data_IF_111310993232
#
_entry.id   IF_111310993232
#
_cell.length_a   1.000
_cell.length_b   1.000
_cell.length_c   1.000
_cell.angle_alpha   90.00
_cell.angle_beta   90.00
_cell.angle_gamma   90.00
#
_symmetry.space_group_name_H-M   'P 1'
#
loop_
_entity.id
_entity.type
_entity.pdbx_description
1 polymer ?
#
# COMPACT_ATOMS: atom_id res chain seq x y z
N UNK A 1 -11.51 58.30 8.49
CA UNK A 1 -12.78 57.48 9.58
C UNK A 1 -13.28 56.53 7.99
N UNK A 2 -13.52 55.43 7.35
CA UNK A 2 -12.86 54.29 7.54
C UNK A 2 -12.27 54.05 6.41
N UNK A 3 -11.30 53.94 5.93
CA UNK A 3 -10.68 52.49 4.81
C UNK A 3 -10.70 51.61 5.22
N UNK A 4 -11.44 50.27 4.78
CA UNK A 4 -11.61 49.21 5.08
C UNK A 4 -10.68 48.44 3.74
N UNK A 5 -9.48 48.57 4.35
CA UNK A 5 -8.98 47.12 3.17
C UNK A 5 -9.37 45.87 3.93
N UNK A 6 -9.29 44.95 2.65
CA UNK A 6 -9.03 43.39 2.93
C UNK A 6 -9.03 42.87 1.67
N UNK A 7 -7.84 42.42 0.95
CA UNK A 7 -7.39 41.25 0.39
C UNK A 7 -7.98 40.83 -1.06
N UNK A 8 -7.41 41.09 -1.64
CA UNK A 8 -7.28 39.92 -2.72
C UNK A 8 -6.60 38.93 -2.25
N UNK A 9 -6.80 37.17 -2.32
CA UNK A 9 -5.64 36.63 -2.82
C UNK A 9 -6.20 35.17 -2.55
N UNK A 10 -5.71 34.62 -4.93
CA UNK A 10 -6.33 33.62 -4.86
C UNK A 10 -5.91 31.99 -4.11
N UNK A 11 -6.43 31.12 -4.05
CA UNK A 11 -6.07 29.74 -4.03
C UNK A 11 -7.20 29.07 -5.26
N UNK A 12 -7.10 28.70 -6.59
CA UNK A 12 -7.16 28.18 -7.43
C UNK A 12 -6.06 27.23 -7.48
N UNK A 13 -6.00 25.87 -6.48
CA UNK A 13 -5.38 25.08 -7.64
C UNK A 13 -5.49 23.71 -6.07
N UNK A 14 -6.85 23.17 -5.76
CA UNK A 14 -7.28 21.74 -5.08
C UNK A 14 -6.73 20.35 -6.50
N UNK A 15 -5.66 20.48 -6.72
CA UNK A 15 -5.18 19.83 -7.71
C UNK A 15 -6.18 18.30 -7.26
N UNK A 16 -6.88 17.71 -8.78
CA UNK A 16 -7.76 17.17 -8.09
C UNK A 16 -7.05 15.38 -7.49
N UNK A 17 -6.98 15.18 -6.75
CA UNK A 17 -7.00 13.53 -6.04
C UNK A 17 -8.07 12.53 -7.00
N UNK A 18 -7.50 12.14 -7.82
CA UNK A 18 -7.84 10.95 -8.13
C UNK A 18 -8.19 10.12 -7.25
N UNK A 19 -9.24 10.16 -6.47
CA UNK A 19 -8.53 8.74 -5.36
C UNK A 19 -9.60 7.83 -5.94
N UNK A 20 -8.99 7.07 -6.18
CA UNK A 20 -8.75 5.04 -7.12
C UNK A 20 -10.21 4.93 -5.76
N UNK A 21 -11.19 4.90 -6.29
CA UNK A 21 -12.22 3.98 -5.84
C UNK A 21 -11.95 2.38 -5.66
N UNK A 22 -12.51 1.67 -5.04
CA UNK A 22 -12.33 -0.08 -4.83
C UNK A 22 -13.26 -1.03 -4.57
N UNK A 23 -14.24 -1.49 -5.11
CA UNK A 23 -15.11 -2.54 -4.03
C UNK A 23 -14.39 -3.85 -3.87
N UNK A 24 -15.05 -3.89 -2.50
CA UNK A 24 -14.69 -6.05 -2.51
C UNK A 24 -15.55 -6.52 -2.61
N UNK A 25 -15.50 -7.26 -3.40
CA UNK A 25 -16.78 -8.34 -3.91
C UNK A 25 -16.56 -9.91 -3.04
N UNK A 26 -17.38 -10.28 -1.90
CA UNK A 26 -16.90 -11.70 -0.96
C UNK A 26 -18.14 -12.12 -0.44
N UNK A 27 -17.97 -13.24 -0.36
CA UNK A 27 -19.41 -14.36 0.55
C UNK A 27 -19.38 -13.64 1.61
N UNK A 28 -20.62 -14.26 2.25
CA UNK A 28 -20.56 -13.46 3.35
C UNK A 28 -19.91 -14.08 4.81
N UNK A 29 -19.41 -15.20 4.51
CA UNK A 29 -18.59 -16.27 5.52
C UNK A 29 -17.26 -15.71 5.46
N UNK A 30 -16.72 -14.97 4.65
CA UNK A 30 -15.66 -14.38 4.51
C UNK A 30 -15.22 -13.32 4.75
N UNK A 31 -15.95 -12.01 5.91
CA UNK A 31 -16.10 -10.97 6.15
C UNK A 31 -14.71 -10.95 6.86
N UNK A 32 -14.57 -11.90 7.53
CA UNK A 32 -12.88 -11.63 8.58
C UNK A 32 -11.63 -11.57 7.99
N UNK A 33 -11.36 -12.19 6.54
CA UNK A 33 -10.35 -12.53 6.10
C UNK A 33 -10.65 -10.93 5.51
N UNK A 34 -11.89 -10.72 4.36
CA UNK A 34 -11.91 -9.53 4.29
C UNK A 34 -11.59 -8.37 4.74
N UNK A 35 -12.00 -8.07 5.87
CA UNK A 35 -12.23 -6.70 7.04
C UNK A 35 -10.44 -6.28 6.69
N UNK A 36 -9.73 -7.77 7.18
CA UNK A 36 -8.05 -7.79 7.01
C UNK A 36 -7.47 -6.98 5.65
N UNK A 37 -8.35 -7.90 4.97
CA UNK A 37 -7.83 -6.72 3.59
C UNK A 37 -8.22 -5.38 3.46
N UNK A 38 -9.20 -5.36 3.85
CA UNK A 38 -10.13 -3.77 3.58
C UNK A 38 -8.69 -2.81 4.27
N UNK A 39 -8.53 -2.77 5.74
CA UNK A 39 -7.88 -2.28 6.85
C UNK A 39 -6.48 -2.40 5.94
N UNK A 40 -5.61 -3.33 5.80
CA UNK A 40 -4.64 -3.31 4.99
C UNK A 40 -4.34 -2.05 4.05
N UNK A 41 -5.46 -2.43 2.99
CA UNK A 41 -5.87 -1.17 1.52
C UNK A 41 -5.97 -0.02 1.82
N UNK A 42 -6.81 0.15 3.25
CA UNK A 42 -6.72 1.12 3.57
C UNK A 42 -5.50 2.40 3.99
N UNK A 43 -4.66 1.63 4.89
CA UNK A 43 -3.56 1.82 4.66
C UNK A 43 -2.54 2.76 3.70
N UNK A 44 -2.91 1.48 2.59
CA UNK A 44 -2.67 1.77 0.91
C UNK A 44 -3.09 2.84 0.49
N UNK A 45 -4.04 4.04 1.39
CA UNK A 45 -4.79 5.29 1.20
C UNK A 45 -5.85 4.59 -0.35
N UNK A 46 -6.16 3.23 -0.58
CA UNK A 46 -7.27 3.13 -1.10
C UNK A 46 -8.49 3.46 -0.63
N UNK A 47 -9.38 3.68 -1.14
CA UNK A 47 -11.25 4.23 -0.85
C UNK A 47 -11.60 2.87 -1.22
N UNK A 48 -12.22 1.60 -0.14
CA UNK A 48 -12.79 0.39 -0.02
C UNK A 48 -14.17 0.61 0.45
N UNK A 49 -15.00 0.29 -0.38
CA UNK A 49 -16.22 -0.47 0.07
C UNK A 49 -16.54 -2.05 -0.18
N UNK A 50 -17.05 -2.65 1.25
CA UNK A 50 -17.00 -4.10 0.98
C UNK A 50 -18.65 -4.40 1.93
N UNK A 51 -19.09 -3.94 2.62
CA UNK A 51 -20.34 -4.37 2.98
C UNK A 51 -21.25 -4.30 1.98
N UNK A 52 -21.42 -3.55 1.24
CA UNK A 52 -22.85 -3.38 0.25
C UNK A 52 -22.11 -4.30 -0.77
N UNK A 53 -21.29 -5.04 -0.61
CA UNK A 53 -20.95 -6.05 -1.81
C UNK A 53 -20.68 -7.47 -0.73
N UNK A 54 -21.13 -7.46 -0.24
CA UNK A 54 -21.02 -9.07 0.36
C UNK A 54 -22.44 -9.16 -0.58
N UNK A 55 -21.68 -10.67 -0.89
CA UNK A 55 -23.09 -11.91 -1.71
C UNK A 55 -23.40 -13.19 -0.54
N UNK A 56 -24.63 -13.37 -0.52
CA UNK A 56 -25.45 -13.92 -0.39
C UNK A 56 -26.33 -15.05 -1.39
N UNK A 57 -26.93 -16.16 -1.16
CA UNK A 57 -27.46 -17.01 -1.77
C UNK A 57 -28.76 -16.64 -2.07
N UNK A 58 -28.95 -16.75 -3.82
CA UNK A 58 -29.71 -15.94 -4.14
C UNK A 58 -29.52 -15.00 -5.23
N UNK A 59 -28.36 -13.88 -4.87
CA UNK A 59 -28.10 -13.29 -5.30
C UNK A 59 -27.67 -13.03 -6.56
N UNK A 60 -27.90 -11.97 -7.63
CA UNK A 60 -26.94 -11.94 -8.97
C UNK A 60 -25.70 -11.78 -8.85
N UNK A 61 -24.36 -12.55 -8.86
CA UNK A 61 -23.44 -12.02 -8.56
C UNK A 61 -22.69 -10.60 -9.86
N UNK A 62 -23.24 -11.01 -10.83
CA UNK A 62 -23.10 -9.89 -12.14
C UNK A 62 -23.60 -8.66 -11.80
N UNK A 63 -24.60 -8.35 -11.08
CA UNK A 63 -25.86 -7.22 -10.79
C UNK A 63 -24.90 -6.30 -9.52
N UNK A 64 -24.15 -7.40 -8.68
CA UNK A 64 -23.67 -7.27 -7.88
C UNK A 64 -22.19 -6.19 -7.99
N UNK A 65 -21.56 -6.51 -8.90
CA UNK A 65 -20.37 -6.72 -9.42
C UNK A 65 -20.51 -5.28 -10.49
N UNK A 66 -21.66 -5.58 -11.31
CA UNK A 66 -21.84 -4.03 -11.99
C UNK A 66 -21.63 -2.97 -11.43
N UNK A 67 -22.72 -2.98 -10.03
CA UNK A 67 -23.40 -2.34 -9.42
C UNK A 67 -21.70 -1.20 -9.10
N UNK A 68 -21.08 -2.80 -8.15
CA UNK A 68 -19.41 -2.00 -7.78
C UNK A 68 -18.56 -0.89 -8.63
N UNK A 69 -18.84 -1.86 -9.90
CA UNK A 69 -18.07 -1.10 -11.21
C UNK A 69 -18.51 0.11 -11.74
N UNK A 70 -19.99 0.38 -11.45
CA UNK A 70 -20.45 1.70 -11.86
C UNK A 70 -19.82 3.13 -10.56
N UNK A 71 -19.04 2.26 -8.99
CA UNK A 71 -19.10 3.53 -8.56
C UNK A 71 -17.44 3.67 -8.13
N UNK A 72 -17.07 2.36 -8.87
CA UNK A 72 -15.47 2.27 -8.68
C UNK A 72 -14.81 1.91 -9.92
N UNK A 73 -13.57 2.55 -9.42
CA UNK A 73 -12.68 1.87 -10.34
C UNK A 73 -12.07 0.75 -10.96
N UNK A 74 -11.78 0.29 -9.74
CA UNK A 74 -11.44 -1.10 -9.77
C UNK A 74 -12.73 -2.06 -9.15
N UNK A 75 -12.55 -3.60 -9.20
CA UNK A 75 -13.50 -4.42 -8.45
C UNK A 75 -12.55 -5.57 -7.69
N UNK A 76 -12.10 -5.93 -6.56
CA UNK A 76 -11.78 -6.49 -6.14
C UNK A 76 -12.83 -8.26 -6.19
N UNK A 77 -12.39 -9.76 -6.44
CA UNK A 77 -13.57 -10.75 -6.21
C UNK A 77 -12.83 -11.31 -4.91
N UNK A 78 -13.16 -11.88 -4.10
CA UNK A 78 -12.77 -12.98 -3.51
C UNK A 78 -13.15 -14.30 -3.81
N UNK A 79 -12.29 -15.37 -4.73
CA UNK A 79 -12.36 -16.54 -4.81
C UNK A 79 -12.11 -17.77 -3.57
N UNK A 80 -13.19 -17.91 -2.89
CA UNK A 80 -13.12 -18.90 -2.02
C UNK A 80 -13.83 -20.64 -2.03
N UNK A 81 -13.91 -21.24 -1.83
CA UNK A 81 -14.62 -22.26 -1.15
C UNK A 81 -16.34 -21.61 -0.62
N UNK A 82 -16.33 -20.68 -0.17
CA UNK A 82 -17.53 -20.14 0.23
C UNK A 82 -18.25 -19.43 -0.96
N UNK A 83 -18.05 -19.09 -1.40
CA UNK A 83 -17.82 -18.42 -2.98
C UNK A 83 -18.40 -19.13 -3.91
N UNK A 84 -18.04 -20.36 -3.90
CA UNK A 84 -18.26 -21.35 -5.15
C UNK A 84 -19.57 -22.46 -4.38
N UNK A 85 -19.92 -22.32 -2.99
CA UNK A 85 -20.55 -22.78 -2.35
C UNK A 85 -21.85 -22.61 -3.09
N UNK A 86 -22.34 -20.94 -3.05
CA UNK A 86 -23.71 -20.07 -3.17
C UNK A 86 -24.34 -21.02 -4.84
N UNK A 87 -23.31 -21.66 -5.69
CA UNK A 87 -23.81 -22.12 -6.54
C UNK A 87 -24.49 -21.46 -7.88
N UNK A 88 -23.41 -20.04 -8.40
CA UNK A 88 -23.69 -19.49 -9.30
C UNK A 88 -23.97 -19.92 -10.58
N UNK A 89 -25.11 -19.89 -11.25
CA UNK A 89 -25.15 -20.18 -12.76
C UNK A 89 -23.90 -19.63 -13.68
N UNK A 90 -24.14 -20.68 -14.30
CA UNK A 90 -22.50 -20.86 -15.34
C UNK A 90 -22.32 -19.66 -16.04
N UNK A 91 -24.04 -18.66 -16.43
CA UNK A 91 -23.52 -17.77 -17.12
C UNK A 91 -23.26 -16.46 -16.50
N UNK A 92 -23.30 -16.75 -15.17
CA UNK A 92 -23.33 -15.47 -14.69
C UNK A 92 -21.72 -15.39 -14.36
N UNK A 93 -20.97 -16.48 -13.77
CA UNK A 93 -19.66 -16.59 -13.72
C UNK A 93 -19.22 -16.26 -14.85
N UNK A 94 -19.88 -16.51 -16.63
CA UNK A 94 -18.77 -16.33 -17.34
C UNK A 94 -18.95 -15.41 -17.79
N UNK A 95 -20.04 -14.45 -17.14
CA UNK A 95 -19.86 -12.78 -17.59
C UNK A 95 -18.65 -12.12 -16.65
N UNK A 96 -18.07 -12.49 -15.94
CA UNK A 96 -16.95 -12.50 -14.86
C UNK A 96 -15.46 -12.22 -15.99
N UNK A 97 -15.62 -12.91 -16.64
CA UNK A 97 -14.40 -13.50 -17.50
C UNK A 97 -13.84 -11.78 -18.30
N UNK A 98 -14.66 -10.77 -19.07
CA UNK A 98 -14.75 -10.25 -19.36
C UNK A 98 -14.05 -9.06 -18.61
N UNK A 99 -14.38 -8.59 -17.37
CA UNK A 99 -14.17 -7.99 -16.13
C UNK A 99 -12.83 -8.20 -15.89
N UNK A 100 -12.27 -9.56 -16.18
CA UNK A 100 -11.03 -9.80 -15.37
C UNK A 100 -9.98 -9.78 -16.81
N UNK A 101 -10.12 -9.69 -17.79
CA UNK A 101 -9.56 -9.36 -19.00
C UNK A 101 -9.56 -7.98 -19.11
N UNK A 102 -10.62 -7.26 -19.05
CA UNK A 102 -10.32 -5.48 -18.68
C UNK A 102 -9.50 -5.06 -18.20
N UNK A 103 -8.94 -6.09 -17.34
CA UNK A 103 -8.22 -6.27 -15.65
C UNK A 103 -8.81 -4.79 -14.55
N UNK A 104 -10.54 -4.61 -14.84
CA UNK A 104 -11.05 -3.67 -13.97
C UNK A 104 -11.78 -4.55 -12.63
N UNK A 105 -12.01 -5.81 -13.07
CA UNK A 105 -11.94 -7.24 -11.99
C UNK A 105 -10.70 -7.81 -10.89
N UNK A 106 -10.58 -7.45 -10.55
CA UNK A 106 -8.97 -8.36 -9.62
C UNK A 106 -9.29 -9.36 -8.58
N UNK A 107 -8.98 -10.49 -9.12
CA UNK A 107 -9.44 -12.03 -8.62
C UNK A 107 -8.49 -12.22 -7.42
N UNK A 108 -8.87 -12.38 -6.30
CA UNK A 108 -8.11 -13.42 -5.36
C UNK A 108 -8.49 -14.32 -4.97
N UNK A 109 -7.40 -15.19 -4.73
CA UNK A 109 -8.01 -16.63 -4.04
C UNK A 109 -7.44 -16.79 -2.29
N UNK A 110 -8.72 -17.12 -1.86
CA UNK A 110 -8.66 -17.32 -0.57
C UNK A 110 -8.86 -18.61 0.02
N UNK A 111 -8.44 -19.25 0.34
CA UNK A 111 -8.09 -20.75 0.98
C UNK A 111 -8.39 -21.88 -0.39
N UNK A 112 -8.52 -21.62 -1.29
CA UNK A 112 -9.06 -22.39 -2.80
C UNK A 112 -7.65 -22.07 -3.81
N UNK A 113 -7.22 -23.12 -3.78
CA UNK A 113 -6.28 -23.44 -5.22
C UNK A 113 -6.88 -23.03 -6.73
N UNK A 114 -6.23 -22.80 -7.51
CA UNK A 114 -6.55 -22.43 -8.82
C UNK A 114 -7.12 -23.28 -9.99
N UNK A 115 -6.68 -24.90 -9.75
CA UNK A 115 -6.96 -25.70 -10.24
C UNK A 115 -8.67 -26.18 -9.55
N UNK A 116 -8.88 -26.01 -8.54
CA UNK A 116 -10.14 -25.95 -7.77
C UNK A 116 -11.36 -24.87 -8.52
N UNK A 117 -11.04 -23.77 -8.49
CA UNK A 117 -11.27 -22.90 -9.48
C UNK A 117 -11.55 -22.96 -11.03
N UNK A 118 -10.51 -23.26 -11.72
CA UNK A 118 -10.38 -24.27 -12.83
C UNK A 118 -12.01 -25.54 -13.00
N UNK A 119 -12.17 -26.60 -11.77
CA UNK A 119 -12.92 -27.42 -12.22
C UNK A 119 -14.38 -27.03 -11.79
N UNK A 120 -14.49 -25.62 -11.67
CA UNK A 120 -16.23 -25.04 -11.94
C UNK A 120 -16.84 -24.76 -13.40
N UNK A 121 -15.67 -24.91 -14.37
CA UNK A 121 -16.34 -25.13 -15.54
C UNK A 121 -17.20 -23.99 -16.59
N UNK A 122 -16.68 -22.88 -16.01
CA UNK A 122 -17.67 -21.69 -16.07
C UNK A 122 -16.64 -20.15 -16.24
N UNK A 123 -15.37 -20.12 -15.68
CA UNK A 123 -14.79 -19.15 -16.20
C UNK A 123 -13.35 -19.68 -16.84
N UNK A 124 -12.76 -18.76 -17.61
CA UNK A 124 -11.63 -19.18 -18.79
C UNK A 124 -10.28 -19.44 -17.51
N UNK A 125 -9.49 -21.06 -18.26
CA UNK A 125 -8.13 -21.66 -17.67
C UNK A 125 -6.91 -19.86 -17.04
N UNK A 126 -7.23 -18.87 -18.22
CA UNK A 126 -6.37 -18.46 -18.00
C UNK A 126 -6.10 -17.29 -16.89
N UNK A 127 -6.88 -16.81 -16.08
CA UNK A 127 -7.59 -16.38 -14.85
C UNK A 127 -5.69 -16.11 -14.38
N UNK A 128 -5.99 -14.84 -14.05
CA UNK A 128 -4.41 -14.48 -13.19
C UNK A 128 -5.20 -13.66 -12.30
N UNK A 129 -4.46 -14.45 -11.07
CA UNK A 129 -5.48 -14.14 -9.60
C UNK A 129 -3.94 -13.90 -8.94
N UNK A 130 -4.19 -13.28 -7.81
CA UNK A 130 -3.48 -13.34 -6.30
C UNK A 130 -3.92 -14.28 -5.62
N UNK A 131 -2.86 -15.10 -5.57
CA UNK A 131 -2.78 -16.83 -5.12
C UNK A 131 -2.17 -16.92 -3.42
N UNK A 132 -1.11 -15.88 -3.27
CA UNK A 132 -0.68 -15.93 -1.50
C UNK A 132 -2.02 -15.60 -0.37
N UNK A 133 -1.68 -16.08 0.55
CA UNK A 133 -2.67 -16.07 1.83
C UNK A 133 -2.33 -14.93 2.55
N UNK A 134 -1.31 -14.50 2.29
CA UNK A 134 -0.45 -13.24 3.31
C UNK A 134 -1.23 -12.06 2.86
N UNK A 135 -2.15 -11.51 3.47
CA UNK A 135 -2.86 -10.03 3.27
C UNK A 135 -2.24 -9.01 3.16
N UNK A 136 -1.01 -8.91 3.61
CA UNK A 136 0.24 -7.73 3.54
C UNK A 136 0.37 -7.96 1.50
N UNK A 137 0.78 -9.20 1.65
CA UNK A 137 1.37 -9.24 0.20
C UNK A 137 0.53 -9.05 -1.34
N UNK A 138 -0.71 -9.89 -0.95
CA UNK A 138 -2.16 -9.42 -1.34
C UNK A 138 -2.29 -7.92 -1.36
N UNK A 139 -2.92 -7.12 -0.56
CA UNK A 139 -3.05 -5.52 -0.33
C UNK A 139 -1.86 -4.99 -1.55
N UNK A 140 -0.24 -5.57 -1.22
CA UNK A 140 0.53 -5.47 -2.01
C UNK A 140 0.49 -5.27 -3.30
N UNK A 141 -0.39 -6.13 -3.93
CA UNK A 141 -0.27 -6.28 -5.44
C UNK A 141 -1.40 -5.66 -5.71
N UNK A 142 -2.70 -5.61 -5.20
CA UNK A 142 -3.59 -4.79 -5.38
C UNK A 142 -3.17 -3.69 -5.61
N UNK A 143 -3.18 -2.95 -4.58
CA UNK A 143 -2.10 -1.27 -4.29
C UNK A 143 -1.48 -0.50 -5.94
N UNK A 144 -0.49 -1.67 -6.18
CA UNK A 144 0.07 -1.77 -7.36
C UNK A 144 -0.82 -1.55 -8.71
N UNK A 145 -1.38 -2.35 -8.90
CA UNK A 145 -2.60 -2.25 -9.96
C UNK A 145 -3.22 -1.28 -10.15
N UNK A 146 -3.90 -0.96 -8.82
CA UNK A 146 -5.11 0.29 -8.91
C UNK A 146 -4.40 1.43 -8.39
N UNK A 147 -3.27 1.98 -7.97
CA UNK A 147 -3.07 3.13 -7.82
C UNK A 147 -1.90 3.72 -9.39
N UNK A 148 -1.94 2.79 -10.41
CA UNK A 148 -0.69 3.02 -11.23
C UNK A 148 -0.64 4.34 -11.95
N UNK A 149 0.99 4.26 -11.79
CA UNK A 149 1.87 5.06 -12.13
C UNK A 149 3.25 5.63 -12.07
N UNK A 150 3.04 5.51 -10.35
CA UNK A 150 4.44 5.57 -9.45
C UNK A 150 5.33 4.61 -9.07
N UNK A 151 4.88 3.78 -9.54
CA UNK A 151 5.93 2.25 -9.03
C UNK A 151 6.29 1.49 -10.47
N UNK A 152 7.13 1.62 -10.93
CA UNK A 152 8.27 0.81 -11.85
C UNK A 152 8.65 -0.62 -11.50
N UNK A 153 8.67 -1.19 -12.21
CA UNK A 153 10.33 -2.33 -11.85
C UNK A 153 11.17 -2.51 -12.68
N UNK A 154 12.33 -2.44 -12.47
CA UNK A 154 13.61 -2.34 -13.07
C UNK A 154 14.55 -4.33 -12.38
N UNK A 155 14.22 -4.98 -13.17
CA UNK A 155 15.01 -6.60 -12.43
C UNK A 155 14.04 -6.93 -11.30
N UNK A 156 14.61 -6.87 -10.41
CA UNK A 156 13.67 -7.47 -9.26
C UNK A 156 14.13 -6.23 -8.38
N UNK A 157 13.69 -5.00 -8.34
CA UNK A 157 14.02 -3.27 -7.73
C UNK A 157 12.54 -2.88 -7.89
N UNK A 158 12.06 -2.58 -7.19
CA UNK A 158 11.08 -1.90 -6.96
C UNK A 158 11.08 -0.17 -6.85
N UNK A 159 10.47 0.69 -7.66
CA UNK A 159 11.09 1.90 -8.11
C UNK A 159 9.88 2.85 -8.16
N UNK A 160 9.58 3.56 -6.76
CA UNK A 160 8.75 4.48 -6.64
C UNK A 160 9.00 6.06 -7.18
N UNK A 161 8.09 6.50 -7.71
CA UNK A 161 8.28 7.92 -8.13
C UNK A 161 7.19 9.03 -7.84
N UNK A 162 7.14 10.19 -7.60
CA UNK A 162 7.10 11.38 -7.48
C UNK A 162 5.16 10.79 -7.16
N UNK A 163 5.26 10.35 -5.71
CA UNK A 163 3.89 9.93 -4.81
C UNK A 163 4.43 10.49 -3.53
N UNK A 164 3.15 10.23 -2.22
CA UNK A 164 3.22 10.60 -1.32
C UNK A 164 2.91 8.68 -0.61
N UNK A 165 3.51 7.98 0.29
CA UNK A 165 3.34 6.79 0.56
C UNK A 165 3.52 7.08 2.17
N UNK A 166 2.97 6.08 2.83
CA UNK A 166 3.33 5.38 4.01
C UNK A 166 4.16 4.49 4.14
N UNK A 167 5.48 4.67 4.59
CA UNK A 167 6.40 3.42 5.15
C UNK A 167 5.79 1.93 4.76
N UNK A 168 5.20 1.95 5.92
CA UNK A 168 4.50 0.83 6.11
C UNK A 168 3.37 -0.07 4.94
N UNK A 169 3.30 1.14 3.84
CA UNK A 169 2.83 0.15 2.54
C UNK A 169 3.92 -0.25 2.21
N UNK A 170 5.21 -0.06 1.87
CA UNK A 170 6.10 -0.29 0.92
C UNK A 170 6.29 -2.63 1.75
N UNK A 171 6.40 -2.96 0.34
CA UNK A 171 6.65 -4.01 0.22
C UNK A 171 7.73 -4.92 1.52
N UNK A 172 7.52 -5.44 2.70
CA UNK A 172 8.74 -5.62 3.44
C UNK A 172 8.70 -7.11 3.51
N UNK A 173 9.67 -7.56 3.97
CA UNK A 173 9.70 -9.62 4.64
C UNK A 173 9.09 -9.66 5.92
N UNK A 174 9.42 -10.88 6.04
CA UNK A 174 8.27 -11.22 7.84
C UNK A 174 9.66 -10.66 8.73
N UNK A 175 10.69 -10.30 8.61
CA UNK A 175 11.72 -9.49 9.42
C UNK A 175 11.07 -8.21 9.78
N UNK A 176 10.63 -7.79 8.88
CA UNK A 176 9.98 -6.47 8.95
C UNK A 176 11.42 -5.96 7.67
N UNK A 177 11.82 -6.66 7.36
CA UNK A 177 12.74 -5.74 6.24
C UNK A 177 12.53 -5.06 4.84
N UNK A 178 12.68 -4.03 4.52
CA UNK A 178 12.16 -3.29 3.33
C UNK A 178 13.63 -3.88 2.23
N UNK A 179 13.54 -4.65 1.51
CA UNK A 179 14.89 -4.67 0.26
C UNK A 179 14.52 -4.44 -1.56
N UNK A 180 15.42 -4.13 -2.00
CA UNK A 180 15.70 -4.24 -3.72
C UNK A 180 14.86 -2.72 -3.66
N UNK A 181 14.48 -1.38 -3.50
CA UNK A 181 13.60 -0.25 -3.74
C UNK A 181 14.47 0.73 -3.56
N UNK A 182 13.82 1.82 -4.75
CA UNK A 182 14.09 2.79 -5.05
C UNK A 182 12.79 3.59 -4.79
N UNK A 183 13.46 5.31 -4.32
CA UNK A 183 12.43 6.17 -4.22
C UNK A 183 13.02 7.50 -5.10
N UNK A 184 12.14 8.09 -5.68
CA UNK A 184 12.49 8.88 -6.68
C UNK A 184 11.62 10.25 -6.04
N UNK A 185 11.65 11.72 -5.61
CA UNK A 185 10.85 12.21 -5.74
C UNK A 185 9.51 12.12 -4.93
N UNK A 186 9.22 11.33 -3.49
CA UNK A 186 8.50 11.15 -2.84
C UNK A 186 8.35 11.53 -1.54
N UNK A 187 7.32 11.29 -1.22
CA UNK A 187 6.89 12.22 -0.20
C UNK A 187 6.78 10.46 1.38
N UNK A 188 7.39 10.43 1.95
CA UNK A 188 7.18 9.43 3.08
C UNK A 188 6.92 9.67 4.49
N UNK A 189 5.81 8.94 5.04
CA UNK A 189 5.28 9.22 5.97
C UNK A 189 5.07 7.82 7.06
N UNK A 190 5.39 7.94 8.24
CA UNK A 190 5.06 7.12 9.49
C UNK A 190 3.90 7.10 9.85
N UNK A 191 3.98 6.81 11.36
CA UNK A 191 4.92 6.90 11.82
C UNK A 191 5.56 5.34 12.17
N UNK A 192 7.21 5.41 12.22
CA UNK A 192 7.96 4.48 12.26
C UNK A 192 9.35 4.63 12.57
N UNK A 193 10.47 4.33 12.80
CA UNK A 193 12.45 4.19 13.07
C UNK A 193 12.40 3.56 12.41
N UNK A 194 13.25 3.89 11.37
CA UNK A 194 13.91 2.79 10.23
C UNK A 194 15.70 2.37 11.08
N UNK A 195 15.88 1.60 10.51
CA UNK A 195 17.20 1.23 10.64
C UNK A 195 17.87 0.56 9.31
N UNK A 196 18.42 1.53 8.90
CA UNK A 196 19.44 1.51 7.75
C UNK A 196 20.60 0.26 7.84
N UNK A 197 20.86 -0.87 7.13
CA UNK A 197 21.47 -2.00 6.39
C UNK A 197 22.79 -1.47 5.77
N UNK A 198 23.32 -2.39 5.33
CA UNK A 198 24.13 -2.35 4.13
C UNK A 198 23.20 -1.57 2.61
N UNK A 199 24.00 -1.25 2.02
CA UNK A 199 23.74 -0.49 0.80
C UNK A 199 22.74 0.78 0.37
N UNK A 200 22.34 1.26 1.88
CA UNK A 200 21.80 2.39 1.51
C UNK A 200 22.06 3.50 0.75
N UNK A 201 21.52 4.32 -0.03
CA UNK A 201 21.77 5.49 -0.56
C UNK A 201 20.92 6.89 -0.61
N UNK A 202 21.54 7.52 0.39
CA UNK A 202 20.99 9.17 0.46
C UNK A 202 21.45 9.94 -0.39
N UNK A 203 20.24 10.86 -1.70
CA UNK A 203 20.76 12.07 -2.12
C UNK A 203 19.33 13.02 -2.42
N UNK A 204 19.66 14.12 -1.50
CA UNK A 204 19.15 15.14 -1.77
C UNK A 204 17.98 14.73 -0.51
N UNK A 205 18.00 14.47 0.41
CA UNK A 205 16.83 14.13 1.51
C UNK A 205 16.44 15.38 2.38
N UNK A 206 15.21 15.13 2.45
CA UNK A 206 14.64 16.45 3.52
C UNK A 206 14.05 15.72 4.82
N UNK A 207 14.13 15.76 5.92
CA UNK A 207 13.22 15.29 7.13
C UNK A 207 12.62 16.72 8.17
N UNK A 208 11.30 16.64 8.59
CA UNK A 208 10.52 17.77 8.95
C UNK A 208 11.08 17.14 10.83
N UNK A 209 10.21 18.34 11.46
CA UNK A 209 10.79 19.14 12.60
C UNK A 209 10.50 17.59 13.50
N UNK A 210 10.11 16.54 13.58
CA UNK A 210 10.06 15.43 14.47
C UNK A 210 10.71 14.27 14.24
N UNK A 211 12.18 14.35 13.90
CA UNK A 211 13.20 13.31 13.54
C UNK A 211 14.01 13.47 15.05
N UNK A 212 13.33 11.99 15.49
CA UNK A 212 13.68 11.19 16.67
C UNK A 212 14.81 10.34 16.26
N UNK A 213 16.29 10.52 17.01
CA UNK A 213 17.29 9.66 17.22
C UNK A 213 17.09 9.10 18.32
N UNK A 214 17.37 7.91 18.27
CA UNK A 214 17.16 6.47 18.65
C UNK A 214 18.36 5.84 19.10
N UNK A 215 19.46 5.89 19.55
CA UNK A 215 21.04 5.97 19.95
C UNK A 215 20.98 4.37 20.52
N UNK A 216 22.31 3.72 19.77
CA UNK A 216 21.57 2.00 19.79
C UNK A 216 22.35 2.03 21.08
N UNK A 217 21.78 1.14 22.01
CA UNK A 217 22.08 0.64 23.49
C UNK A 217 22.66 -1.15 23.03
N UNK A 218 23.95 -1.30 23.03
CA UNK A 218 24.50 -2.64 23.24
C UNK A 218 23.81 -3.24 23.48
N UNK A 219 24.10 -4.98 22.78
CA UNK A 219 23.26 -5.97 22.98
C UNK A 219 21.74 -6.14 23.48
N UNK A 220 20.52 -4.98 23.42
CA UNK A 220 19.56 -4.86 22.83
C UNK A 220 18.86 -4.91 22.26
N UNK A 221 18.02 -5.94 21.39
CA UNK A 221 17.11 -5.85 20.11
C UNK A 221 16.32 -4.91 20.17
N UNK A 222 16.36 -4.15 18.78
CA UNK A 222 15.41 -3.43 18.13
C UNK A 222 14.49 -4.10 18.08
N UNK A 223 13.13 -3.30 19.21
CA UNK A 223 11.83 -3.95 18.75
C UNK A 223 11.06 -2.85 17.93
N UNK A 224 10.46 -3.36 16.66
CA UNK A 224 9.49 -2.07 16.47
C UNK A 224 10.03 -1.63 15.37
N UNK A 225 11.56 -1.40 14.98
CA UNK A 225 11.98 -0.72 13.92
C UNK A 225 12.25 -1.90 12.41
N UNK A 226 11.74 -0.93 10.75
CA UNK A 226 11.82 -0.98 9.84
C UNK A 226 13.25 -1.70 9.49
N UNK A 227 13.73 -2.52 8.66
CA UNK A 227 15.33 -2.44 8.40
C UNK A 227 15.22 -1.82 6.57
N UNK A 228 15.99 -1.45 6.77
CA UNK A 228 16.41 -1.03 5.01
C UNK A 228 17.65 -1.16 4.20
N UNK A 229 17.48 -2.19 3.69
CA UNK A 229 18.65 -2.78 3.00
C UNK A 229 18.18 -2.96 1.28
N UNK A 230 19.62 -2.28 1.15
CA UNK A 230 19.76 -1.83 -0.85
C UNK A 230 19.00 -1.10 -1.20
N UNK A 231 18.47 -0.33 -0.90
CA UNK A 231 17.23 0.82 -0.77
C UNK A 231 18.25 2.11 -1.24
N UNK A 232 17.26 2.61 -2.12
CA UNK A 232 17.81 4.31 -2.97
C UNK A 232 17.04 5.13 -2.42
N UNK A 233 16.82 6.46 -2.02
CA UNK A 233 16.22 7.47 -1.68
C UNK A 233 16.74 8.62 -2.56
N UNK A 234 16.11 8.92 -3.20
CA UNK A 234 16.40 10.47 -4.42
C UNK A 234 15.04 11.59 -4.29
N UNK A 235 15.65 12.76 -3.81
CA UNK A 235 14.76 13.96 -3.22
C UNK A 235 13.17 13.16 -2.70
N UNK A 236 13.60 13.09 -1.84
CA UNK A 236 12.62 12.36 -0.86
C UNK A 236 12.24 12.99 0.28
N UNK A 237 10.96 13.17 1.17
CA UNK A 237 10.71 13.97 1.86
C UNK A 237 10.55 13.31 2.73
N UNK A 238 10.89 13.24 3.95
CA UNK A 238 9.85 12.21 5.28
C UNK A 238 9.13 13.26 6.24
N UNK A 239 7.95 12.14 6.45
CA UNK A 239 7.25 12.97 7.96
C UNK A 239 7.03 11.90 9.35
N UNK A 240 7.24 12.45 10.28
CA UNK A 240 7.35 11.31 11.44
C UNK A 240 7.83 10.21 11.33
N UNK A 241 9.01 10.36 10.68
CA UNK A 241 10.01 9.26 10.62
C UNK A 241 11.23 9.09 11.28
N UNK A 242 11.59 8.15 12.32
CA UNK A 242 13.12 8.23 13.22
C UNK A 242 14.04 7.93 12.74
N UNK A 243 15.10 7.84 12.34
CA UNK A 243 16.20 6.55 12.13
C UNK A 243 16.88 6.02 12.88
N UNK A 244 17.19 4.81 13.00
CA UNK A 244 18.03 4.72 14.06
C UNK A 244 19.65 3.90 13.44
N UNK A 245 20.69 4.57 14.36
CA UNK A 245 21.93 4.56 13.55
C UNK A 245 23.32 4.22 14.87
N UNK A 246 24.26 3.94 14.60
CA UNK A 246 25.27 4.44 15.35
C UNK A 246 25.45 6.12 15.22
N UNK A 247 26.36 6.59 16.37
CA UNK A 247 26.70 8.02 16.57
C UNK A 247 27.50 8.29 15.45
N UNK A 248 28.62 7.08 14.92
CA UNK A 248 29.47 7.75 13.66
C UNK A 248 28.83 7.51 12.19
N UNK A 249 28.08 6.79 11.74
CA UNK A 249 26.97 6.45 11.09
C UNK A 249 25.87 7.81 11.11
N UNK A 250 25.48 8.29 12.02
CA UNK A 250 24.55 9.54 11.77
C UNK A 250 25.52 10.48 11.40
N UNK A 251 26.82 10.89 11.75
CA UNK A 251 27.45 11.88 11.12
C UNK A 251 27.69 11.72 9.75
N UNK A 252 28.02 10.43 9.33
CA UNK A 252 28.34 10.54 7.87
C UNK A 252 26.82 10.84 7.56
N UNK A 253 25.66 10.25 7.81
CA UNK A 253 24.35 10.58 7.53
C UNK A 253 23.90 12.00 7.50
N UNK A 254 24.46 13.01 8.56
CA UNK A 254 24.26 14.21 8.40
C UNK A 254 25.18 14.61 7.58
N UNK A 255 26.33 14.45 7.22
CA UNK A 255 27.34 15.16 6.51
C UNK A 255 26.49 15.00 4.89
N UNK A 256 26.29 14.17 4.76
CA UNK A 256 24.92 13.56 3.47
C UNK A 256 23.95 14.18 3.19
N UNK A 257 23.36 15.20 4.13
CA UNK A 257 22.02 15.76 3.65
C UNK A 257 22.69 16.99 3.60
N UNK A 258 21.49 18.24 2.37
CA UNK A 258 22.05 19.29 2.16
C UNK A 258 21.37 20.32 3.10
N UNK A 259 20.51 19.72 3.98
CA UNK A 259 20.18 21.04 5.40
C UNK A 259 20.40 20.19 6.57
N UNK A 260 20.99 20.78 7.57
CA UNK A 260 20.97 20.17 8.74
C UNK A 260 18.97 20.33 9.51
N UNK A 261 18.73 19.39 10.29
CA UNK A 261 17.14 19.83 10.85
C UNK A 261 17.70 20.61 12.28
N UNK A 262 16.81 21.54 12.22
CA UNK A 262 17.08 22.89 13.20
C UNK A 262 17.03 22.34 15.00
N UNK A 263 16.25 21.00 15.08
CA UNK A 263 16.78 20.95 16.37
C UNK A 263 17.44 19.34 16.46
N UNK A 264 18.93 18.76 16.56
CA UNK A 264 19.15 18.03 17.45
C UNK A 264 18.78 17.31 18.85
N UNK A 265 18.21 16.86 19.24
CA UNK A 265 17.60 16.20 20.71
C UNK A 265 18.30 15.17 21.10
N UNK A 266 18.98 14.27 21.77
CA UNK A 266 18.55 13.04 21.87
C UNK A 266 17.69 12.59 23.02
N UNK A 267 16.77 11.93 23.02
CA UNK A 267 15.69 12.03 24.40
C UNK A 267 16.22 11.22 25.51
N UNK A 268 15.92 12.25 26.54
CA UNK A 268 16.88 11.93 28.10
C UNK A 268 16.69 10.48 28.44
N UNK A 269 15.50 9.81 28.06
CA UNK A 269 15.54 8.43 28.55
C UNK A 269 16.35 8.00 27.80
N UNK A 270 17.29 7.73 26.67
CA UNK A 270 17.51 7.11 25.28
C UNK A 270 20.10 7.38 25.82
N UNK A 271 19.69 8.38 26.52
CA UNK A 271 20.87 8.89 27.43
C UNK A 271 21.49 7.88 28.18
#
# INVERSE_FOLDING_TARGET
>A
MTEEVQNTETAADAGQMNANTTFVSHASEDKKYVKNLVDTLLRYQIKVWYDDYEIDVGDSIRTKINEGLTQSDYGVVVFSHNFFKKKWPKKELASLDILLEEGRLLPVLYEITIDEVRAYDALSSDIKAVTTQDVTAVAGVLARKIKGKGVEKAGQRLIYRNQTLSILDVPMSETLTITNVSFHDCVIQGPAILYLHDRVTLEDMTFNDEFTFVPRIPDRPIVGAIGIENVRFKRCRFKDIGVFQTLEEIEILMMAMPRQPDDYEVPEHLQ
#
